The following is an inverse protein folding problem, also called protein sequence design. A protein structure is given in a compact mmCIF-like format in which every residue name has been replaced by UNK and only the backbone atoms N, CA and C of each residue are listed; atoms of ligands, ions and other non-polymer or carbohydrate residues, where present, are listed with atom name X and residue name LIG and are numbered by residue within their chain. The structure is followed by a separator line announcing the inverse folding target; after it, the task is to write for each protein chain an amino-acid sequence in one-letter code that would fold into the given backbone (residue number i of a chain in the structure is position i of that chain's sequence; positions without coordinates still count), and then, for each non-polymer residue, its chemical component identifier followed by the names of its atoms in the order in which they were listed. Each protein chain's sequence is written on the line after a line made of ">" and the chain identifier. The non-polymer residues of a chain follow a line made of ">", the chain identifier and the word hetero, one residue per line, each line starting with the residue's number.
data_IF_742645447944
#
_entry.id   IF_742645447944
#
_cell.length_a   1.000
_cell.length_b   1.000
_cell.length_c   1.000
_cell.angle_alpha   90.00
_cell.angle_beta   90.00
_cell.angle_gamma   90.00
#
_symmetry.space_group_name_H-M   'P 1'
#
loop_
_entity.id
_entity.type
_entity.pdbx_description
1 polymer ?
#
# COMPACT_ATOMS: atom_id res chain seq x y z
N UNK A 1 -5.67 -37.13 16.26
CA UNK A 1 -6.16 -35.84 16.14
C UNK A 1 -4.09 -35.27 16.54
N UNK A 2 -3.79 -34.31 15.48
CA UNK A 2 -2.31 -34.12 16.03
C UNK A 2 -2.69 -32.39 15.45
N UNK A 3 -2.54 -31.69 16.49
CA UNK A 3 -2.39 -30.58 17.01
C UNK A 3 -1.06 -29.83 16.33
N UNK A 4 -1.33 -28.51 15.32
CA UNK A 4 0.13 -28.35 14.78
C UNK A 4 0.61 -27.35 16.01
N UNK A 5 1.89 -27.36 16.91
CA UNK A 5 2.75 -26.66 17.73
C UNK A 5 3.38 -25.42 16.76
N UNK A 6 2.04 -24.54 17.11
CA UNK A 6 2.78 -23.14 16.42
C UNK A 6 3.93 -22.52 17.69
N UNK A 7 4.72 -22.23 17.22
CA UNK A 7 6.11 -21.73 17.87
C UNK A 7 6.95 -22.44 18.59
N UNK A 8 7.67 -23.48 18.30
CA UNK A 8 8.68 -24.34 18.99
C UNK A 8 9.74 -23.70 18.57
N UNK A 9 10.05 -22.86 16.82
CA UNK A 9 10.99 -22.10 16.44
C UNK A 9 10.77 -20.70 16.32
N UNK A 10 11.25 -19.52 16.63
CA UNK A 10 11.06 -18.12 16.75
C UNK A 10 11.94 -17.58 17.45
N UNK A 11 11.35 -16.19 17.56
CA UNK A 11 11.49 -14.97 18.50
C UNK A 11 11.65 -15.22 20.35
N UNK A 12 12.53 -14.93 20.70
CA UNK A 12 12.64 -14.61 21.96
C UNK A 12 11.43 -14.01 22.49
N UNK A 13 10.73 -13.89 23.67
CA UNK A 13 10.33 -12.44 23.98
C UNK A 13 10.87 -11.34 24.10
N UNK A 14 12.42 -11.23 24.30
CA UNK A 14 12.85 -10.16 24.51
C UNK A 14 13.23 -9.03 22.76
N UNK A 15 13.40 -10.45 22.04
CA UNK A 15 13.48 -9.51 20.19
C UNK A 15 11.64 -9.79 19.82
N UNK A 16 10.63 -10.14 20.71
CA UNK A 16 8.97 -9.75 20.42
C UNK A 16 9.17 -7.77 21.08
N UNK A 17 9.67 -8.11 22.52
CA UNK A 17 9.24 -7.23 23.20
C UNK A 17 9.89 -5.70 22.21
N UNK A 18 11.36 -5.98 21.79
CA UNK A 18 11.82 -5.28 20.79
C UNK A 18 11.62 -4.88 19.26
N UNK A 19 11.03 -6.02 18.72
CA UNK A 19 10.73 -5.77 17.56
C UNK A 19 9.23 -5.82 16.98
N UNK A 20 8.63 -5.70 17.88
CA UNK A 20 7.14 -5.57 18.02
C UNK A 20 6.70 -6.87 17.19
N UNK A 21 5.23 -6.87 16.30
CA UNK A 21 4.82 -7.79 15.67
C UNK A 21 5.23 -8.05 14.30
N UNK A 22 6.22 -7.49 13.82
CA UNK A 22 7.62 -7.83 12.29
C UNK A 22 7.99 -6.36 12.40
N UNK A 23 9.20 -6.45 11.20
CA UNK A 23 10.30 -5.55 11.11
C UNK A 23 9.79 -5.13 9.61
N UNK A 24 9.12 -5.16 9.35
CA UNK A 24 9.08 -4.55 7.68
C UNK A 24 7.81 -5.15 7.17
N UNK A 25 7.08 -4.55 6.31
CA UNK A 25 5.99 -4.45 5.43
C UNK A 25 6.56 -5.64 4.48
N UNK A 26 5.64 -6.58 3.58
CA UNK A 26 6.03 -7.37 2.46
C UNK A 26 3.90 -7.79 1.32
N UNK A 27 4.35 -7.26 0.24
CA UNK A 27 3.65 -8.23 -0.36
C UNK A 27 3.74 -9.22 -0.88
N UNK A 28 2.88 -10.27 -0.70
CA UNK A 28 3.27 -11.79 -1.48
C UNK A 28 2.96 -11.54 -3.00
N UNK A 29 3.56 -11.94 -4.17
CA UNK A 29 3.48 -11.76 -5.53
C UNK A 29 3.41 -12.93 -6.10
N UNK A 30 3.43 -14.37 -5.42
CA UNK A 30 3.65 -15.31 -5.86
C UNK A 30 3.64 -16.84 -4.73
N UNK A 31 3.61 -18.09 -4.86
CA UNK A 31 3.12 -19.29 -4.62
C UNK A 31 4.06 -19.14 -3.68
N UNK A 32 5.57 -18.47 -3.04
CA UNK A 32 6.24 -18.83 -1.81
C UNK A 32 6.51 -17.62 -0.93
N UNK A 33 5.55 -17.82 -0.46
CA UNK A 33 5.74 -16.65 0.11
C UNK A 33 7.09 -16.42 0.96
N UNK A 34 7.70 -16.96 0.82
CA UNK A 34 9.47 -17.16 1.66
C UNK A 34 10.61 -16.11 0.56
N UNK A 35 9.81 -16.18 -1.20
CA UNK A 35 10.67 -15.59 -1.78
C UNK A 35 10.22 -14.57 -2.58
N UNK A 36 8.97 -15.27 -2.77
CA UNK A 36 8.38 -14.24 -3.91
C UNK A 36 7.36 -13.21 -3.14
N UNK A 37 8.18 -12.34 -2.84
CA UNK A 37 7.29 -11.13 -2.09
C UNK A 37 8.05 -9.55 -2.63
N UNK A 38 7.18 -8.71 -2.50
CA UNK A 38 7.82 -7.75 -2.81
C UNK A 38 8.07 -6.36 -1.09
N UNK A 39 9.68 -6.39 -0.45
CA UNK A 39 9.93 -5.25 0.36
C UNK A 39 9.51 -4.09 0.19
N UNK A 40 8.24 -3.25 1.36
CA UNK A 40 7.85 -2.04 1.57
C UNK A 40 9.25 -1.27 2.06
N UNK A 41 9.27 0.01 1.22
CA UNK A 41 10.44 0.84 1.80
C UNK A 41 9.68 1.07 2.87
N UNK A 42 10.27 1.19 4.29
CA UNK A 42 9.93 1.79 5.43
C UNK A 42 9.86 3.22 5.73
N UNK A 43 11.35 3.91 5.10
CA UNK A 43 11.62 5.02 4.94
C UNK A 43 11.42 5.94 3.64
N UNK A 44 10.93 7.15 3.54
CA UNK A 44 10.78 7.90 1.75
C UNK A 44 11.58 7.65 1.10
N UNK A 45 13.10 7.73 1.66
CA UNK A 45 13.99 8.30 1.30
C UNK A 45 14.86 6.60 0.31
N UNK A 46 14.26 5.89 0.74
CA UNK A 46 14.43 4.30 0.19
C UNK A 46 13.80 3.70 -1.13
N UNK A 47 12.75 4.75 -1.36
CA UNK A 47 11.75 4.62 -2.25
C UNK A 47 12.70 4.58 -3.91
N UNK A 48 13.69 5.47 -3.80
CA UNK A 48 14.68 5.94 -4.88
C UNK A 48 15.62 4.37 -5.48
N UNK A 49 15.31 4.35 -6.92
CA UNK A 49 15.53 2.90 -7.50
C UNK A 49 15.03 1.98 -7.56
N UNK A 50 13.39 1.74 -6.89
CA UNK A 50 12.29 1.34 -6.58
C UNK A 50 11.11 1.17 -7.77
N UNK A 51 10.43 0.16 -7.99
CA UNK A 51 9.01 0.45 -8.81
C UNK A 51 7.88 1.23 -8.43
N UNK A 52 8.23 2.40 -7.12
CA UNK A 52 7.62 2.98 -7.01
C UNK A 52 7.45 4.12 -7.36
N UNK A 53 6.22 4.29 -7.98
CA UNK A 53 5.84 6.34 -8.45
C UNK A 53 5.55 7.04 -7.52
N UNK A 54 6.22 8.08 -7.55
CA UNK A 54 5.53 9.02 -6.79
C UNK A 54 4.67 9.83 -7.48
N UNK A 55 3.46 9.42 -6.43
CA UNK A 55 2.34 10.19 -6.88
C UNK A 55 2.02 11.90 -6.03
N UNK A 56 0.96 12.15 -5.34
CA UNK A 56 1.04 13.60 -4.71
C UNK A 56 1.05 13.47 -3.27
N UNK A 57 1.12 14.71 -2.39
CA UNK A 57 0.65 14.97 -0.90
C UNK A 57 -0.75 14.87 -1.45
N UNK A 58 -1.81 14.35 -0.15
CA UNK A 58 -2.85 14.23 0.32
C UNK A 58 -2.68 14.62 1.74
N UNK A 59 -3.35 15.49 1.78
CA UNK A 59 -4.03 16.24 3.16
C UNK A 59 -4.77 15.68 3.81
N UNK A 60 -4.12 15.04 5.43
CA UNK A 60 -5.08 13.49 6.36
C UNK A 60 -4.89 12.20 5.55
N UNK A 61 -3.93 12.41 4.53
CA UNK A 61 -3.47 10.70 4.25
C UNK A 61 -1.92 10.90 4.47
N UNK A 62 -1.34 11.80 3.78
CA UNK A 62 0.11 11.64 3.18
C UNK A 62 0.62 11.68 1.77
N UNK A 63 2.17 11.59 1.62
CA UNK A 63 2.43 11.42 0.35
C UNK A 63 2.10 9.95 -0.32
N UNK A 64 1.05 10.04 -1.46
CA UNK A 64 1.22 8.78 -2.13
C UNK A 64 2.23 8.14 -3.17
N UNK A 65 2.46 6.59 -3.47
CA UNK A 65 3.26 6.17 -4.14
C UNK A 65 2.63 4.86 -4.83
N UNK A 66 2.48 5.02 -5.84
CA UNK A 66 1.80 3.89 -6.57
C UNK A 66 2.64 2.83 -7.14
N UNK A 67 2.53 1.38 -7.28
CA UNK A 67 3.29 0.21 -7.87
C UNK A 67 3.54 0.47 -9.53
N UNK A 68 4.50 0.43 -9.96
CA UNK A 68 4.82 0.47 -11.39
C UNK A 68 3.60 0.79 -11.80
N UNK A 69 3.25 2.52 -11.55
CA UNK A 69 2.56 2.99 -12.31
C UNK A 69 2.76 4.10 -13.63
N UNK A 70 2.44 4.28 -14.63
CA UNK A 70 2.63 4.99 -15.80
C UNK A 70 1.57 5.42 -16.71
N UNK A 71 1.54 6.89 -17.30
CA UNK A 71 0.22 7.38 -17.61
C UNK A 71 -0.23 6.33 -19.13
N UNK A 72 0.62 5.21 -19.28
CA UNK A 72 0.17 4.67 -20.52
C UNK A 72 0.31 3.36 -20.34
N UNK A 73 -0.15 2.89 -19.39
CA UNK A 73 -0.24 1.51 -19.32
C UNK A 73 -1.48 0.47 -19.72
N UNK A 74 -0.95 -0.32 -19.43
CA UNK A 74 -2.53 -1.44 -19.84
C UNK A 74 -3.28 -1.53 -18.10
N UNK A 75 -4.64 -1.59 -18.02
CA UNK A 75 -5.35 -1.56 -17.15
C UNK A 75 -5.07 -3.16 -16.30
N UNK A 76 -4.74 -4.12 -17.51
CA UNK A 76 -4.17 -5.20 -16.75
C UNK A 76 -2.67 -5.57 -16.01
N UNK A 77 -1.98 -4.70 -15.90
CA UNK A 77 -1.02 -4.10 -15.72
C UNK A 77 -0.80 -3.11 -14.46
N UNK A 78 -2.23 -2.68 -14.16
CA UNK A 78 -2.25 -1.98 -12.70
C UNK A 78 -2.16 -2.65 -11.67
N UNK A 79 -1.60 -2.46 -10.55
CA UNK A 79 -1.12 -3.34 -9.64
C UNK A 79 -2.01 -2.49 -8.95
N UNK A 80 -2.96 -2.80 -7.95
CA UNK A 80 -3.97 -1.94 -7.33
C UNK A 80 -3.58 -1.83 -5.58
N UNK A 81 -2.18 -1.48 -5.60
CA UNK A 81 -0.99 -0.89 -4.26
C UNK A 81 -0.58 0.36 -4.61
N UNK A 82 -1.04 1.17 -2.93
CA UNK A 82 -0.59 2.38 -3.14
C UNK A 82 0.34 2.44 -1.50
N UNK A 83 1.30 3.52 -1.46
CA UNK A 83 1.76 3.40 -0.20
C UNK A 83 1.53 4.71 0.49
N UNK A 84 1.45 5.04 1.62
CA UNK A 84 1.52 6.49 1.56
C UNK A 84 2.56 6.91 3.00
N UNK A 85 3.50 8.11 3.00
CA UNK A 85 4.40 8.55 3.79
C UNK A 85 3.86 9.32 4.23
N UNK A 86 4.15 9.91 5.54
CA UNK A 86 3.87 11.01 6.45
C UNK A 86 5.48 11.53 6.91
N UNK A 87 6.28 12.74 7.23
CA UNK A 87 7.19 12.95 7.14
C UNK A 87 8.60 11.92 6.83
N UNK A 88 8.30 11.86 5.64
CA UNK A 88 9.47 10.66 4.89
C UNK A 88 9.16 9.14 5.68
N UNK A 89 8.31 8.83 6.31
CA UNK A 89 8.25 7.34 6.94
C UNK A 89 6.94 6.58 6.52
N UNK A 90 6.85 5.58 6.31
CA UNK A 90 5.69 4.55 5.84
C UNK A 90 4.48 4.45 7.13
N UNK A 91 3.72 5.15 6.84
CA UNK A 91 2.75 5.86 7.83
C UNK A 91 1.33 4.86 7.37
N UNK A 92 0.84 4.09 6.22
CA UNK A 92 0.05 3.66 5.51
C UNK A 92 0.29 2.67 4.31
N UNK A 93 -0.75 1.92 3.89
CA UNK A 93 -0.74 1.71 2.35
C UNK A 93 -1.98 1.06 2.41
N UNK A 94 -2.35 0.96 1.41
CA UNK A 94 -3.95 0.91 0.50
C UNK A 94 -3.82 -0.40 -0.82
N UNK A 95 -5.16 -0.30 -0.92
CA UNK A 95 -5.72 -1.33 -2.12
C UNK A 95 -6.41 -0.20 -2.94
N UNK A 96 -6.82 -0.08 -4.49
CA UNK A 96 -7.21 0.18 -5.24
C UNK A 96 -7.88 -0.94 -6.12
N UNK A 97 -8.64 -1.41 -5.98
CA UNK A 97 -9.30 -2.83 -6.72
C UNK A 97 -10.26 -1.79 -8.13
N UNK A 98 -10.03 -2.47 -9.38
CA UNK A 98 -11.27 -2.28 -10.68
C UNK A 98 -12.16 -2.57 -9.85
N UNK A 99 -13.34 -2.43 -9.63
CA UNK A 99 -14.53 -3.00 -9.67
C UNK A 99 -15.10 -1.79 -8.48
N UNK A 100 -16.69 -2.37 -8.41
CA UNK A 100 -17.41 -1.67 -7.11
C UNK A 100 -17.26 -2.75 -6.32
N UNK A 101 -16.85 -2.52 -5.04
CA UNK A 101 -16.75 -2.97 -3.69
C UNK A 101 -17.64 -2.55 -2.76
N UNK A 102 -19.13 -2.64 -2.20
CA UNK A 102 -20.05 -2.37 -1.49
C UNK A 102 -19.83 -2.59 0.17
N UNK A 103 -18.89 -1.55 0.39
CA UNK A 103 -18.77 -1.97 1.83
C UNK A 103 -18.29 -0.04 2.45
N UNK A 104 -18.85 0.24 3.25
CA UNK A 104 -18.17 1.69 4.22
C UNK A 104 -16.97 1.42 4.36
N UNK A 105 -16.22 0.56 4.35
CA UNK A 105 -14.69 0.17 4.71
C UNK A 105 -14.10 0.93 3.04
N UNK A 106 -14.38 0.71 2.44
CA UNK A 106 -14.06 1.07 0.55
C UNK A 106 -14.34 2.64 0.62
N UNK A 107 -13.57 3.32 0.05
CA UNK A 107 -13.78 4.69 -1.01
C UNK A 107 -13.92 4.87 -1.89
N UNK A 108 -14.95 5.37 -2.82
CA UNK A 108 -15.25 5.11 -3.95
C UNK A 108 -14.51 6.61 -4.55
N UNK A 109 -13.53 7.38 -5.19
CA UNK A 109 -13.25 8.14 -5.37
C UNK A 109 -13.66 8.46 -6.94
N UNK A 110 -13.99 9.91 -7.33
CA UNK A 110 -14.82 9.67 -8.28
C UNK A 110 -13.39 10.36 -9.65
N UNK A 111 -13.75 9.75 -10.44
CA UNK A 111 -12.41 9.34 -11.67
C UNK A 111 -11.79 11.48 -11.67
N UNK A 112 -12.38 11.94 -11.64
CA UNK A 112 -12.29 13.91 -11.76
C UNK A 112 -11.27 13.86 -10.20
N UNK A 113 -11.13 13.41 -8.97
CA UNK A 113 -10.64 13.40 -8.11
C UNK A 113 -9.15 12.38 -8.16
N UNK A 114 -8.62 11.68 -9.17
CA UNK A 114 -7.62 10.82 -9.14
C UNK A 114 -6.45 11.62 -9.43
N UNK A 115 -6.47 13.20 -10.25
CA UNK A 115 -5.33 13.75 -9.95
C UNK A 115 -4.92 14.67 -8.35
N UNK A 116 -5.93 14.31 -7.59
CA UNK A 116 -5.37 15.11 -6.42
C UNK A 116 -4.04 13.98 -6.05
N UNK A 117 -4.33 12.96 -6.26
CA UNK A 117 -3.07 11.93 -4.96
C UNK A 117 -2.36 10.96 -6.08
N UNK A 118 -2.73 11.07 -7.59
CA UNK A 118 -1.44 10.40 -8.48
C UNK A 118 -1.14 11.89 -9.30
N UNK A 119 0.49 12.11 -9.41
CA UNK A 119 0.47 12.67 -10.37
C UNK A 119 0.81 12.02 -12.01
N UNK A 120 0.84 11.31 -12.55
CA UNK A 120 0.47 10.32 -13.71
C UNK A 120 -0.61 9.44 -13.25
N UNK A 121 -1.96 9.82 -13.83
CA UNK A 121 -3.24 9.09 -13.84
C UNK A 121 -2.91 8.60 -15.49
N UNK A 122 -3.47 6.64 -15.05
CA UNK A 122 -3.02 5.95 -15.95
C UNK A 122 -4.34 6.74 -16.80
N UNK A 123 -4.61 6.53 -17.90
CA UNK A 123 -5.51 6.87 -19.34
C UNK A 123 -6.55 5.64 -19.45
N UNK A 124 -6.38 4.39 -18.66
CA UNK A 124 -7.08 3.53 -18.46
C UNK A 124 -7.98 3.41 -17.66
N UNK A 125 -7.83 4.10 -16.95
CA UNK A 125 -8.23 4.05 -15.38
C UNK A 125 -10.12 4.98 -16.04
N UNK A 126 -10.14 5.72 -17.15
CA UNK A 126 -11.00 6.63 -17.06
C UNK A 126 -12.18 5.59 -17.80
N UNK A 127 -11.68 4.31 -18.27
CA UNK A 127 -13.08 3.27 -18.76
C UNK A 127 -13.22 2.11 -17.75
N UNK A 128 -12.57 2.00 -16.87
CA UNK A 128 -12.69 1.25 -15.96
C UNK A 128 -14.03 0.73 -14.59
N UNK A 129 -14.50 2.44 -15.08
CA UNK A 129 -15.85 2.29 -14.24
C UNK A 129 -15.02 2.52 -12.74
N UNK A 130 -15.94 2.37 -11.60
CA UNK A 130 -15.68 2.39 -10.48
C UNK A 130 -14.67 1.94 -9.74
N UNK A 131 -13.50 2.50 -9.01
CA UNK A 131 -12.30 2.11 -8.11
C UNK A 131 -12.85 2.38 -7.22
N UNK A 132 -12.77 0.65 -5.92
CA UNK A 132 -12.68 0.94 -4.69
C UNK A 132 -11.64 0.67 -3.93
N UNK A 133 -11.18 2.07 -3.37
CA UNK A 133 -10.13 1.99 -2.26
C UNK A 133 -10.16 1.84 -0.71
N UNK A 134 -8.99 1.10 -0.64
CA UNK A 134 -9.20 0.49 1.11
C UNK A 134 -7.77 0.98 1.78
N UNK A 135 -8.07 1.82 2.88
CA UNK A 135 -6.87 2.39 3.70
C UNK A 135 -6.09 1.60 4.60
N UNK A 136 -5.17 1.21 4.83
CA UNK A 136 -4.43 0.71 6.01
C UNK A 136 -3.45 1.36 6.94
N UNK A 137 -4.17 2.07 7.76
CA UNK A 137 -3.17 3.14 8.37
C UNK A 137 -2.22 2.41 9.60
N UNK A 138 -1.39 2.79 9.63
CA UNK A 138 -0.05 2.03 11.07
C UNK A 138 -0.23 3.27 11.82
N UNK A 139 -1.01 3.88 12.21
CA UNK A 139 -1.28 5.43 13.27
C UNK A 139 -2.59 5.29 13.63
N UNK A 140 -2.92 5.99 14.70
CA UNK A 140 -4.47 6.24 15.22
C UNK A 140 -4.83 7.44 14.69
N UNK A 141 -4.05 8.40 13.95
CA UNK A 141 -4.54 9.63 13.83
C UNK A 141 -4.07 10.01 12.28
N UNK A 142 -4.85 9.35 11.41
CA UNK A 142 -4.75 9.76 9.66
C UNK A 142 -4.97 11.17 9.67
N UNK A 143 -6.09 11.48 10.26
CA UNK A 143 -6.08 13.00 9.71
C UNK A 143 -4.92 13.73 10.14
N UNK A 144 -4.01 13.42 10.60
CA UNK A 144 -2.74 14.47 10.92
C UNK A 144 -1.62 14.34 10.22
N UNK A 145 -1.59 13.89 8.69
CA UNK A 145 -0.92 13.36 7.84
C UNK A 145 -0.93 14.49 7.52
N UNK A 146 0.21 15.32 7.40
CA UNK A 146 0.63 16.28 5.91
C UNK A 146 1.25 16.32 5.17
N UNK A 147 1.92 15.01 4.82
CA UNK A 147 3.49 14.89 4.28
C UNK A 147 4.26 15.85 5.03
#
# INVERSE_FOLDING_TARGET
>A
MHWATICSTGRTEAEFNQQGTGTGLYIQTGPNPASDYITIPLKESEVQGTKWTLGKCFYGMGVHYWYNLSEDMSCNDFAPIFLLYNKGKLNAFGWAFQGNYPSTRYEHPSQNTFGLFMKAVPKCLKTVGTISTLHIYLTRTPALNFC
#
